data_IF_676540652573
#
_entry.id   IF_676540652573
#
_cell.length_a   1.000
_cell.length_b   1.000
_cell.length_c   1.000
_cell.angle_alpha   90.00
_cell.angle_beta   90.00
_cell.angle_gamma   90.00
#
_symmetry.space_group_name_H-M   'P 1'
#
loop_
_entity.id
_entity.type
_entity.pdbx_description
1 polymer ?
#
# COMPACT_ATOMS: atom_id res chain seq x y z
N UNK A 1 21.28 -12.40 12.37
CA UNK A 1 21.43 -10.86 12.81
C UNK A 1 22.64 -10.33 13.04
N UNK A 2 23.37 -10.25 14.23
CA UNK A 2 24.21 -9.84 14.22
C UNK A 2 25.25 -10.01 13.19
N UNK A 3 25.26 -11.57 13.31
CA UNK A 3 25.79 -12.30 12.13
C UNK A 3 25.79 -12.18 11.04
N UNK A 4 24.57 -11.87 10.73
CA UNK A 4 24.61 -11.09 9.35
C UNK A 4 25.01 -9.74 8.80
N UNK A 5 25.25 -8.77 9.75
CA UNK A 5 25.17 -7.53 9.60
C UNK A 5 26.90 -7.58 10.33
N UNK A 6 27.77 -8.67 10.55
CA UNK A 6 29.15 -8.74 10.57
C UNK A 6 29.54 -9.44 9.18
N UNK A 7 28.51 -10.25 8.40
CA UNK A 7 28.91 -10.93 6.71
C UNK A 7 28.60 -9.64 6.02
N UNK A 8 27.69 -8.87 6.25
CA UNK A 8 27.56 -7.68 5.29
C UNK A 8 28.69 -6.47 5.91
N UNK A 9 29.45 -6.46 6.98
CA UNK A 9 30.35 -6.16 6.48
C UNK A 9 31.24 -6.23 6.29
N UNK A 10 31.88 -7.65 6.03
CA UNK A 10 33.03 -8.03 5.84
C UNK A 10 32.57 -8.02 3.71
N UNK A 11 31.30 -7.91 3.23
CA UNK A 11 30.97 -7.85 1.82
C UNK A 11 31.65 -6.60 1.50
N UNK A 12 31.18 -5.32 2.35
CA UNK A 12 31.69 -4.06 2.29
C UNK A 12 32.62 -3.74 2.74
N UNK A 13 33.58 -4.59 3.05
CA UNK A 13 35.31 -4.24 3.01
C UNK A 13 35.42 -3.55 4.79
N UNK A 14 34.04 -3.70 5.55
CA UNK A 14 34.09 -2.40 6.74
C UNK A 14 34.21 -3.45 7.43
N UNK A 15 35.58 -3.25 8.83
CA UNK A 15 35.20 -4.29 10.01
C UNK A 15 34.64 -5.01 10.91
N UNK A 16 33.88 -5.72 10.65
CA UNK A 16 32.91 -6.23 11.97
C UNK A 16 32.99 -6.00 13.51
N UNK A 17 34.08 -5.63 13.24
CA UNK A 17 33.99 -4.95 15.24
C UNK A 17 33.68 -3.90 15.40
N UNK A 18 33.13 -3.68 16.51
CA UNK A 18 32.59 -2.01 17.37
C UNK A 18 33.60 -1.78 17.98
N UNK A 19 34.06 -0.49 17.89
CA UNK A 19 35.20 0.25 18.59
C UNK A 19 35.16 0.10 19.96
N UNK A 20 35.97 -0.08 20.70
CA UNK A 20 35.65 0.62 22.23
C UNK A 20 35.37 1.75 22.35
N UNK A 21 34.15 2.57 22.74
CA UNK A 21 34.28 3.77 23.08
C UNK A 21 34.82 4.27 23.91
N UNK A 22 35.80 5.74 23.63
CA UNK A 22 36.49 6.04 24.76
C UNK A 22 35.59 6.34 25.95
N UNK A 23 36.11 6.39 27.01
CA UNK A 23 35.20 6.27 28.29
C UNK A 23 34.47 7.45 28.28
N UNK A 24 33.13 7.73 28.27
CA UNK A 24 32.90 8.81 28.33
C UNK A 24 33.10 9.67 30.04
N UNK A 25 32.99 11.04 29.28
CA UNK A 25 33.56 11.65 30.74
C UNK A 25 31.85 11.74 31.42
N UNK A 26 32.61 10.99 32.76
CA UNK A 26 30.72 11.13 33.82
C UNK A 26 30.63 12.63 34.07
N UNK A 27 29.80 13.37 33.99
CA UNK A 27 29.73 14.87 34.62
C UNK A 27 29.74 14.82 35.86
N UNK A 28 30.25 15.61 36.77
CA UNK A 28 30.07 15.84 38.22
C UNK A 28 28.54 16.16 38.48
N UNK A 29 28.08 15.40 39.36
CA UNK A 29 26.60 15.91 40.10
C UNK A 29 26.91 17.13 41.12
N UNK A 30 26.16 17.80 41.31
CA UNK A 30 25.81 19.44 41.95
C UNK A 30 25.10 18.73 43.23
N UNK A 31 24.29 18.01 42.92
CA UNK A 31 23.66 17.36 44.59
C UNK A 31 23.57 15.43 44.48
N UNK A 32 23.94 14.73 45.37
CA UNK A 32 23.90 13.62 45.41
C UNK A 32 22.37 12.90 45.36
N UNK A 33 21.43 13.76 45.11
CA UNK A 33 19.81 12.88 44.61
C UNK A 33 19.94 12.91 43.32
N UNK A 34 20.67 13.56 42.46
CA UNK A 34 20.78 13.48 40.84
C UNK A 34 20.87 12.02 40.84
N UNK A 35 19.83 11.29 39.35
CA UNK A 35 20.32 10.38 39.06
C UNK A 35 21.52 10.27 38.07
N UNK A 36 22.12 8.63 38.27
CA UNK A 36 23.65 8.28 37.02
C UNK A 36 22.94 8.88 35.89
N UNK A 37 22.48 10.01 34.72
CA UNK A 37 23.05 9.92 33.29
C UNK A 37 23.76 8.63 33.35
N UNK A 38 23.78 7.52 32.66
CA UNK A 38 24.52 6.50 32.23
C UNK A 38 23.91 6.90 31.15
N UNK A 39 24.89 7.03 29.86
CA UNK A 39 25.20 6.96 28.48
C UNK A 39 25.17 4.91 28.19
N UNK A 40 24.17 4.49 27.19
CA UNK A 40 24.64 3.71 26.51
C UNK A 40 25.88 3.08 26.52
N UNK A 41 26.84 2.30 27.51
CA UNK A 41 27.97 2.45 27.01
C UNK A 41 28.58 1.45 26.05
N UNK A 42 27.84 0.35 25.65
CA UNK A 42 27.91 -0.78 24.55
C UNK A 42 27.37 -0.20 23.57
N UNK A 43 28.21 -0.26 22.73
CA UNK A 43 28.31 0.08 21.21
C UNK A 43 27.55 -0.97 20.26
N UNK A 44 27.46 -2.22 20.90
CA UNK A 44 26.99 -3.05 19.61
C UNK A 44 25.34 -2.53 20.65
N UNK A 45 25.01 -2.42 21.81
CA UNK A 45 23.69 -1.95 22.49
C UNK A 45 22.68 -0.76 21.50
N UNK A 46 24.32 0.23 21.70
CA UNK A 46 23.76 0.88 20.42
C UNK A 46 23.31 1.22 19.51
N UNK A 47 24.20 0.60 18.80
CA UNK A 47 24.15 -0.02 17.51
C UNK A 47 22.30 -1.04 17.13
N UNK A 48 22.59 -1.74 17.77
CA UNK A 48 21.08 -2.45 18.15
C UNK A 48 20.06 -1.79 18.46
N UNK A 49 19.86 -0.78 19.20
CA UNK A 49 18.75 0.04 19.83
C UNK A 49 18.33 1.17 18.56
N UNK A 50 18.99 1.72 18.49
CA UNK A 50 19.17 3.29 17.57
C UNK A 50 19.28 2.90 16.29
N UNK A 51 19.71 1.81 15.42
CA UNK A 51 20.50 1.61 14.12
C UNK A 51 19.24 0.38 13.91
N UNK A 52 19.49 -0.61 14.31
CA UNK A 52 18.66 -1.95 13.70
C UNK A 52 17.48 -2.00 14.31
N UNK A 53 16.92 -1.66 15.53
CA UNK A 53 15.34 -1.81 15.83
C UNK A 53 14.77 -0.63 15.09
N UNK A 54 15.38 0.65 14.56
CA UNK A 54 14.56 1.93 13.92
C UNK A 54 14.17 1.34 12.81
N UNK A 55 15.66 0.69 11.85
CA UNK A 55 15.07 0.07 10.35
C UNK A 55 13.83 -1.13 11.02
N UNK A 56 14.10 -1.95 11.88
CA UNK A 56 12.78 -2.76 11.91
C UNK A 56 11.33 -2.18 11.91
N UNK A 57 11.36 -1.37 13.29
CA UNK A 57 10.42 -0.12 13.17
C UNK A 57 10.01 0.31 11.93
N UNK A 58 10.23 1.39 11.22
CA UNK A 58 10.41 1.61 10.19
C UNK A 58 9.67 0.90 8.94
N UNK A 59 10.27 -0.22 8.70
CA UNK A 59 9.89 -2.01 7.99
C UNK A 59 8.22 -2.04 8.34
N UNK A 60 8.57 -2.16 9.49
CA UNK A 60 6.67 -2.93 10.17
C UNK A 60 6.01 -1.50 9.62
N UNK A 61 6.13 -0.31 9.82
CA UNK A 61 5.08 0.35 10.33
C UNK A 61 4.72 0.31 8.23
N UNK A 62 5.50 1.12 7.39
CA UNK A 62 5.71 0.85 6.09
C UNK A 62 5.00 -0.77 5.53
N UNK A 63 5.01 -1.80 5.81
CA UNK A 63 4.19 -2.59 5.91
C UNK A 63 2.98 -2.66 6.52
N UNK A 64 2.65 -2.40 7.32
CA UNK A 64 1.39 -2.03 8.04
C UNK A 64 0.48 -0.79 7.68
N UNK A 65 1.03 0.08 6.97
CA UNK A 65 0.47 1.12 6.55
C UNK A 65 0.17 0.67 4.72
N UNK A 66 0.98 -0.04 4.11
CA UNK A 66 0.38 -0.73 2.65
C UNK A 66 -0.58 -1.77 2.96
N UNK A 67 -1.13 -1.97 4.11
CA UNK A 67 -1.90 -3.27 4.12
C UNK A 67 -3.30 -2.79 4.45
N UNK A 68 -2.86 -1.07 5.36
CA UNK A 68 -4.69 -0.70 5.31
C UNK A 68 -4.43 0.05 3.79
N UNK A 69 -3.56 0.52 3.36
CA UNK A 69 -4.18 1.32 2.04
C UNK A 69 -4.49 0.04 1.10
N UNK A 70 -4.20 -1.06 1.02
CA UNK A 70 -4.49 -2.30 0.07
C UNK A 70 -5.98 -2.55 0.76
N UNK A 71 -6.33 -2.69 2.24
CA UNK A 71 -7.99 -2.66 2.46
C UNK A 71 -8.56 -1.53 1.74
N UNK A 72 -8.37 -0.33 1.96
CA UNK A 72 -9.12 0.99 1.56
C UNK A 72 -9.32 0.90 0.05
N UNK A 73 -8.25 0.74 -0.59
CA UNK A 73 -8.59 -0.03 -2.61
C UNK A 73 -9.52 -1.16 -2.62
N UNK A 74 -8.75 -2.33 -2.01
CA UNK A 74 -9.63 -3.36 -1.98
C UNK A 74 -11.69 -3.51 -1.83
N UNK A 75 -11.46 -2.17 -0.45
CA UNK A 75 -13.40 -2.03 -0.54
C UNK A 75 -14.17 -0.91 -1.66
N UNK A 76 -13.44 0.07 -1.97
CA UNK A 76 -13.19 0.51 -3.16
C UNK A 76 -13.89 0.24 -4.36
N UNK A 77 -12.45 -0.60 -5.28
CA UNK A 77 -12.25 -1.06 -6.38
C UNK A 77 -13.17 -2.49 -6.08
N UNK A 78 -13.31 -3.70 -5.25
CA UNK A 78 -13.49 -5.06 -5.06
C UNK A 78 -14.97 -5.41 -6.39
N UNK A 79 -15.71 -4.55 -6.37
CA UNK A 79 -16.80 -4.78 -7.56
C UNK A 79 -16.43 -5.17 -8.83
N UNK A 80 -15.20 -4.77 -9.19
CA UNK A 80 -14.78 -4.37 -10.70
C UNK A 80 -14.43 -6.12 -10.82
N UNK A 81 -13.35 -6.52 -9.31
CA UNK A 81 -13.46 -7.87 -10.11
C UNK A 81 -14.27 -8.98 -9.95
N UNK A 82 -16.00 -8.50 -9.51
CA UNK A 82 -16.58 -9.13 -9.64
C UNK A 82 -17.58 -8.70 -10.34
N UNK A 83 -17.14 -8.15 -11.83
CA UNK A 83 -18.09 -7.82 -12.84
C UNK A 83 -19.24 -8.89 -13.35
N UNK A 84 -18.77 -9.86 -13.28
CA UNK A 84 -19.73 -10.64 -13.73
C UNK A 84 -20.94 -11.03 -12.96
N UNK A 85 -20.62 -11.05 -11.64
CA UNK A 85 -21.89 -10.98 -10.07
C UNK A 85 -22.68 -9.81 -10.13
N UNK A 86 -22.36 -8.59 -10.81
CA UNK A 86 -23.32 -7.95 -10.82
C UNK A 86 -24.49 -8.09 -11.80
N UNK A 87 -24.35 -9.10 -12.11
CA UNK A 87 -25.98 -9.81 -13.01
C UNK A 87 -27.50 -9.50 -12.19
N UNK A 88 -26.63 -10.32 -10.88
CA UNK A 88 -27.37 -10.95 -9.84
C UNK A 88 -27.82 -9.44 -8.97
N UNK A 89 -27.31 -8.64 -8.62
CA UNK A 89 -27.54 -7.15 -8.31
C UNK A 89 -28.05 -6.46 -8.75
N UNK A 90 -28.87 -5.50 -7.71
CA UNK A 90 -29.57 -4.43 -8.34
C UNK A 90 -29.02 -3.56 -8.82
N UNK A 91 -29.68 -2.44 -9.40
CA UNK A 91 -29.22 -1.09 -10.48
C UNK A 91 -28.84 -0.15 -9.09
N UNK A 92 -29.51 -0.30 -7.80
CA UNK A 92 -29.06 0.57 -6.56
C UNK A 92 -27.89 0.30 -5.92
N UNK A 93 -27.94 -1.00 -5.81
CA UNK A 93 -26.37 -1.78 -5.49
C UNK A 93 -25.64 -1.68 -6.26
N UNK A 94 -25.25 -1.63 -7.48
CA UNK A 94 -24.48 -1.55 -8.54
C UNK A 94 -23.85 0.44 -8.51
N UNK A 95 -25.46 1.38 -8.18
CA UNK A 95 -24.77 2.71 -8.53
C UNK A 95 -24.18 3.16 -7.01
N UNK A 96 -24.70 2.27 -5.80
CA UNK A 96 -23.77 2.53 -4.93
C UNK A 96 -22.54 2.05 -4.73
N UNK A 97 -22.13 1.41 -5.54
CA UNK A 97 -20.50 0.91 -5.76
C UNK A 97 -20.15 1.84 -6.66
N UNK A 98 -20.94 2.24 -7.87
CA UNK A 98 -19.87 3.06 -8.24
C UNK A 98 -20.16 4.47 -7.78
N UNK A 99 -20.65 4.97 -7.07
CA UNK A 99 -20.57 6.25 -6.36
C UNK A 99 -19.59 6.04 -5.51
N UNK A 100 -19.64 4.97 -4.78
CA UNK A 100 -18.16 4.44 -3.72
C UNK A 100 -16.80 5.53 -4.37
N UNK A 101 -16.59 4.28 -5.76
CA UNK A 101 -15.68 4.78 -6.37
C UNK A 101 -15.54 6.23 -7.16
N UNK A 102 -16.40 6.91 -7.56
CA UNK A 102 -15.95 8.40 -7.52
C UNK A 102 -15.89 9.17 -6.77
N UNK A 103 -16.61 8.69 -5.14
CA UNK A 103 -15.86 9.67 -4.55
C UNK A 103 -14.45 9.20 -3.89
N UNK A 104 -14.12 8.46 -4.38
CA UNK A 104 -12.74 7.69 -3.91
C UNK A 104 -12.19 8.63 -5.18
N UNK A 105 -12.20 9.03 -6.01
CA UNK A 105 -11.11 9.27 -6.83
C UNK A 105 -11.90 10.84 -7.51
N UNK A 106 -12.20 11.10 -6.49
CA UNK A 106 -12.57 12.95 -6.47
C UNK A 106 -11.79 13.63 -5.90
N UNK A 107 -11.51 14.56 -6.34
CA UNK A 107 -10.68 15.77 -5.72
C UNK A 107 -10.94 17.12 -6.06
N UNK A 108 -11.48 17.49 -4.78
CA UNK A 108 -12.29 19.11 -4.88
C UNK A 108 -13.17 18.71 -6.15
N UNK A 109 -13.65 19.56 -7.32
CA UNK A 109 -14.93 19.64 -8.23
C UNK A 109 -14.08 18.65 -9.35
N UNK A 110 -13.16 18.19 -9.48
CA UNK A 110 -13.12 17.57 -10.66
C UNK A 110 -13.41 16.01 -10.21
N UNK A 111 -13.28 15.40 -11.30
CA UNK A 111 -13.72 13.52 -11.00
C UNK A 111 -12.96 13.03 -11.92
N UNK A 112 -12.49 11.86 -12.09
CA UNK A 112 -12.05 11.12 -13.17
C UNK A 112 -13.12 10.66 -14.19
N UNK A 113 -14.40 10.29 -12.79
CA UNK A 113 -15.27 8.93 -13.83
C UNK A 113 -16.77 10.03 -13.30
N UNK A 114 -17.73 8.84 -13.61
CA UNK A 114 -19.26 9.82 -13.35
C UNK A 114 -19.64 8.43 -12.99
N UNK A 115 -20.34 8.27 -12.17
CA UNK A 115 -21.03 6.94 -11.10
C UNK A 115 -22.14 6.95 -11.92
N UNK A 116 -22.96 7.44 -12.56
CA UNK A 116 -24.51 7.36 -13.32
C UNK A 116 -24.16 6.27 -14.68
N UNK A 117 -23.00 6.94 -15.19
CA UNK A 117 -22.60 6.51 -16.66
C UNK A 117 -21.96 5.13 -16.24
N UNK A 118 -20.94 4.94 -15.34
CA UNK A 118 -20.26 3.98 -14.54
C UNK A 118 -21.17 2.67 -14.73
N UNK A 119 -22.40 3.30 -13.76
CA UNK A 119 -23.45 1.48 -13.86
C UNK A 119 -24.12 1.86 -14.83
N UNK A 120 -24.44 2.54 -15.68
CA UNK A 120 -25.02 1.79 -17.04
C UNK A 120 -24.16 1.48 -17.75
N UNK A 121 -22.45 1.48 -18.01
CA UNK A 121 -21.96 0.81 -18.63
C UNK A 121 -21.81 -0.45 -18.49
N UNK A 122 -21.06 -0.84 -16.94
CA UNK A 122 -21.02 -2.06 -15.90
C UNK A 122 -22.67 -3.10 -16.31
N UNK A 123 -23.59 -2.24 -16.48
CA UNK A 123 -24.87 -3.50 -16.99
C UNK A 123 -24.66 -3.68 -18.12
N UNK A 124 -24.66 -2.95 -18.77
CA UNK A 124 -24.30 -2.99 -20.76
C UNK A 124 -23.35 -4.00 -20.76
N UNK A 125 -22.28 -4.15 -19.87
CA UNK A 125 -21.22 -5.06 -20.54
C UNK A 125 -21.43 -6.95 -19.78
N UNK A 126 -21.84 -6.18 -18.39
CA UNK A 126 -22.15 -7.71 -17.50
C UNK A 126 -22.58 -9.05 -18.07
N UNK A 127 -23.93 -8.45 -19.40
CA UNK A 127 -24.00 -9.67 -20.26
C UNK A 127 -23.76 -10.24 -21.29
N UNK A 128 -22.31 -9.58 -21.55
CA UNK A 128 -21.36 -9.54 -22.70
C UNK A 128 -20.15 -10.59 -22.50
N UNK A 129 -19.95 -10.45 -21.50
CA UNK A 129 -18.68 -10.80 -20.95
C UNK A 129 -19.03 -12.48 -20.27
N UNK A 130 -18.15 -13.37 -20.71
CA UNK A 130 -18.53 -14.92 -21.06
C UNK A 130 -17.71 -15.20 -19.31
N UNK A 131 -18.26 -16.55 -18.56
CA UNK A 131 -17.50 -17.31 -17.58
C UNK A 131 -16.23 -17.45 -17.80
N UNK A 132 -15.22 -16.97 -18.75
CA UNK A 132 -13.80 -16.94 -19.00
C UNK A 132 -13.53 -15.83 -18.91
N UNK A 133 -14.11 -14.58 -18.67
CA UNK A 133 -13.80 -13.01 -18.41
C UNK A 133 -14.05 -12.86 -16.63
N UNK A 134 -12.74 -13.34 -16.03
CA UNK A 134 -12.53 -13.74 -14.83
C UNK A 134 -11.59 -12.60 -13.73
N UNK A 135 -11.24 -11.77 -14.43
CA UNK A 135 -9.95 -10.31 -13.65
C UNK A 135 -10.65 -9.45 -14.60
N UNK A 136 -10.53 -8.13 -13.91
CA UNK A 136 -10.74 -6.76 -14.48
C UNK A 136 -9.25 -6.89 -15.57
N UNK A 137 -8.55 -7.32 -16.24
CA UNK A 137 -7.11 -7.77 -17.17
C UNK A 137 -8.06 -8.23 -18.46
N UNK A 138 -9.10 -9.40 -18.38
CA UNK A 138 -9.44 -9.98 -19.10
C UNK A 138 -11.01 -9.04 -19.65
N UNK A 139 -11.23 -8.18 -18.75
CA UNK A 139 -12.42 -7.31 -18.80
C UNK A 139 -12.03 -6.29 -19.69
N UNK A 140 -10.85 -5.39 -19.46
CA UNK A 140 -10.20 -4.47 -20.46
C UNK A 140 -10.01 -5.23 -21.57
N UNK A 141 -8.77 -6.31 -21.50
CA UNK A 141 -8.62 -6.78 -22.84
C UNK A 141 -9.78 -7.24 -23.91
N UNK A 142 -11.17 -7.29 -23.47
CA UNK A 142 -11.94 -7.75 -24.08
C UNK A 142 -13.31 -6.73 -24.94
N UNK A 143 -12.19 -5.28 -23.63
CA UNK A 143 -13.06 -3.70 -24.15
C UNK A 143 -12.14 -3.76 -25.21
N UNK A 144 -10.77 -3.87 -25.53
CA UNK A 144 -10.04 -3.33 -26.51
C UNK A 144 -10.03 -4.18 -27.72
N UNK A 145 -10.22 -5.47 -27.40
CA UNK A 145 -10.08 -6.41 -28.45
C UNK A 145 -11.87 -5.81 -29.23
N UNK A 146 -12.46 -5.69 -28.82
CA UNK A 146 -14.53 -5.56 -29.08
C UNK A 146 -14.62 -3.86 -29.83
N UNK A 147 -13.33 -3.18 -29.25
CA UNK A 147 -13.36 -1.69 -29.81
C UNK A 147 -14.65 -0.73 -29.08
N UNK A 148 -14.56 -1.34 -27.90
CA UNK A 148 -15.76 -0.61 -27.34
C UNK A 148 -15.08 0.55 -26.28
N UNK A 149 -14.19 1.09 -26.46
CA UNK A 149 -13.32 1.96 -25.72
C UNK A 149 -14.55 3.62 -25.97
N UNK A 150 -14.73 3.91 -26.56
CA UNK A 150 -15.47 5.31 -26.84
C UNK A 150 -16.90 4.76 -26.34
N UNK A 151 -17.23 3.52 -26.01
CA UNK A 151 -18.96 2.95 -25.50
C UNK A 151 -18.90 2.99 -24.01
N UNK A 152 -17.51 2.48 -23.66
CA UNK A 152 -17.80 2.47 -22.10
C UNK A 152 -16.02 3.56 -21.52
N UNK A 153 -16.01 4.43 -21.33
CA UNK A 153 -15.27 5.43 -21.24
C UNK A 153 -14.96 5.30 -20.14
N UNK A 154 -15.84 5.34 -19.03
CA UNK A 154 -15.85 5.16 -17.46
C UNK A 154 -15.29 3.95 -17.11
N UNK A 155 -16.30 2.63 -17.31
CA UNK A 155 -15.19 1.98 -17.16
C UNK A 155 -13.83 1.35 -17.65
N UNK A 156 -13.55 1.93 -18.61
CA UNK A 156 -11.90 2.16 -18.97
C UNK A 156 -11.36 2.38 -18.08
N UNK A 157 -11.75 3.82 -17.77
CA UNK A 157 -10.48 4.54 -16.82
C UNK A 157 -10.52 3.83 -15.67
N UNK A 158 -11.98 2.96 -14.81
CA UNK A 158 -11.87 2.21 -14.02
C UNK A 158 -10.71 1.34 -13.47
N UNK A 159 -10.88 0.70 -15.22
CA UNK A 159 -9.70 -0.66 -14.99
C UNK A 159 -8.52 -0.07 -15.04
N UNK A 160 -8.54 0.88 -15.89
CA UNK A 160 -6.58 1.14 -16.05
C UNK A 160 -5.99 1.84 -14.56
N UNK A 161 -6.97 2.47 -13.73
CA UNK A 161 -6.71 3.19 -12.71
C UNK A 161 -6.70 1.50 -11.56
N UNK A 162 -7.27 0.87 -11.82
CA UNK A 162 -7.01 -0.45 -10.97
C UNK A 162 -5.93 -1.48 -11.28
N UNK A 163 -5.57 -1.21 -12.59
CA UNK A 163 -4.50 -1.98 -12.70
C UNK A 163 -2.80 -1.30 -13.15
N UNK A 164 -2.96 -0.20 -12.33
CA UNK A 164 -1.77 0.61 -12.27
C UNK A 164 -0.95 0.48 -11.00
#
# INVERSE_FOLDING_TARGET
MLVDAAEIAKDLEIPPTFEAEPRLRQRKKQFAYEPEDEPVQDPKQNFKVNFFFAILDTAIRSVEERFEQMITIESVFCFLYHIHGLQSKTSQEILKCCKKLESALQHGDNRDLVASDLCGELQSIARRLSEETKSPQDVIRFILCQNLEDSLPNLCIALRILLT
#
